data_IF_352995122415
#
_entry.id   IF_352995122415
#
_cell.length_a   1.000
_cell.length_b   1.000
_cell.length_c   1.000
_cell.angle_alpha   90.00
_cell.angle_beta   90.00
_cell.angle_gamma   90.00
#
_symmetry.space_group_name_H-M   'P 1'
#
loop_
_entity.id
_entity.type
_entity.pdbx_description
1 polymer ?
#
# COMPACT_ATOMS: atom_id res chain seq x y z
N UNK A 1 -4.05 -11.00 47.86
CA UNK A 1 -4.08 -10.16 46.65
C UNK A 1 -3.82 -10.49 45.57
N UNK A 2 -4.21 -11.43 44.63
CA UNK A 2 -3.81 -11.30 43.18
C UNK A 2 -4.11 -9.91 42.08
N UNK A 3 -2.49 -9.96 41.75
CA UNK A 3 -2.53 -9.12 40.61
C UNK A 3 -2.82 -9.53 39.47
N UNK A 4 -3.98 -9.60 38.88
CA UNK A 4 -3.60 -9.80 37.10
C UNK A 4 -3.21 -8.86 36.61
N UNK A 5 -2.10 -8.71 35.54
CA UNK A 5 -1.36 -7.59 35.00
C UNK A 5 -2.12 -7.80 33.60
N UNK A 6 -3.46 -7.52 32.96
CA UNK A 6 -3.32 -7.09 31.27
C UNK A 6 -2.24 -6.67 30.75
N UNK A 7 -2.08 -7.54 29.61
CA UNK A 7 -0.90 -7.18 28.58
C UNK A 7 -1.84 -6.94 27.50
N UNK A 8 -2.24 -5.39 27.16
CA UNK A 8 -2.53 -4.79 25.93
C UNK A 8 -1.88 -5.30 25.46
N UNK A 9 -2.05 -5.62 24.30
CA UNK A 9 -1.93 -5.69 23.07
C UNK A 9 -1.89 -4.40 22.04
N UNK A 10 -0.97 -3.76 21.66
CA UNK A 10 -1.09 -2.66 21.17
C UNK A 10 -1.32 -2.94 19.96
N UNK A 11 -2.54 -2.13 18.95
CA UNK A 11 -2.94 -2.88 17.57
C UNK A 11 -1.83 -2.54 16.90
N UNK A 12 -1.03 -3.63 16.05
CA UNK A 12 -0.36 -3.64 15.36
C UNK A 12 -0.81 -2.73 13.95
N UNK A 13 -0.23 -1.20 13.63
CA UNK A 13 -0.96 0.24 13.26
C UNK A 13 -0.29 -0.43 11.69
N UNK A 14 -1.16 -0.59 10.63
CA UNK A 14 -0.90 -1.18 9.20
C UNK A 14 -1.44 -0.19 8.48
N UNK A 15 -0.81 0.98 7.93
CA UNK A 15 -1.23 2.07 7.08
C UNK A 15 -0.57 2.18 5.76
N UNK A 16 -1.43 1.59 4.34
CA UNK A 16 -1.38 1.86 2.75
C UNK A 16 -0.94 2.77 2.89
N UNK A 17 0.66 3.54 2.21
CA UNK A 17 0.66 4.59 1.98
C UNK A 17 2.07 4.28 0.46
N UNK A 18 1.79 5.57 -0.34
CA UNK A 18 2.43 5.76 -1.52
C UNK A 18 1.38 6.39 -2.44
N UNK A 19 2.65 7.06 -3.47
CA UNK A 19 2.33 8.30 -3.75
C UNK A 19 2.51 8.34 -5.36
N UNK A 20 1.32 8.39 -6.54
CA UNK A 20 1.81 8.82 -7.96
C UNK A 20 2.99 9.34 -7.79
N UNK A 21 4.09 9.29 -8.87
CA UNK A 21 5.08 9.68 -9.07
C UNK A 21 5.06 10.47 -10.28
N UNK A 22 4.02 9.83 -11.83
CA UNK A 22 4.13 10.80 -12.42
C UNK A 22 2.82 9.87 -13.20
N UNK A 23 1.55 11.12 -13.03
CA UNK A 23 1.70 12.52 -13.22
C UNK A 23 1.84 12.65 -11.58
N UNK A 24 2.42 13.48 -10.80
CA UNK A 24 2.56 13.51 -9.54
C UNK A 24 1.06 13.63 -8.82
N UNK A 25 0.54 13.31 -7.45
CA UNK A 25 -1.05 13.33 -7.32
C UNK A 25 -0.97 14.97 -7.23
N UNK A 26 -2.64 15.15 -6.87
CA UNK A 26 -3.14 16.40 -6.22
C UNK A 26 -2.71 17.16 -5.43
N UNK A 27 -2.32 16.70 -4.30
CA UNK A 27 -1.32 16.61 -3.23
C UNK A 27 -0.48 17.52 -2.79
N UNK A 28 0.21 16.83 -4.36
CA UNK A 28 1.25 17.59 -4.60
C UNK A 28 1.45 19.02 -5.26
N UNK A 29 0.15 19.56 -5.36
CA UNK A 29 -0.11 21.15 -6.26
C UNK A 29 0.47 22.06 -5.24
N UNK A 30 1.12 21.97 -4.54
CA UNK A 30 1.99 23.20 -3.95
C UNK A 30 3.44 22.75 -3.86
N UNK A 31 3.88 21.15 -4.30
CA UNK A 31 5.20 20.90 -4.17
C UNK A 31 5.50 20.29 -5.67
N UNK A 32 7.22 20.60 -5.73
CA UNK A 32 7.72 19.86 -6.73
C UNK A 32 8.62 18.71 -6.12
N UNK A 33 9.04 18.08 -7.15
CA UNK A 33 10.18 16.77 -6.87
C UNK A 33 11.20 17.55 -6.62
N UNK A 34 11.47 17.79 -5.69
CA UNK A 34 13.40 18.57 -5.39
C UNK A 34 14.37 17.72 -4.22
N UNK A 35 14.94 18.03 -4.30
CA UNK A 35 16.26 17.46 -2.93
C UNK A 35 15.56 17.35 -1.47
N UNK A 36 14.43 18.21 -0.94
CA UNK A 36 13.31 18.12 0.05
C UNK A 36 12.40 17.19 0.06
N UNK A 37 12.23 16.03 -1.12
CA UNK A 37 12.08 14.76 -1.01
C UNK A 37 12.63 13.78 -0.39
N UNK A 38 14.15 14.19 -0.53
CA UNK A 38 15.26 12.63 -0.42
C UNK A 38 15.17 12.86 1.05
N UNK A 39 14.43 11.86 1.58
CA UNK A 39 14.73 11.65 3.17
C UNK A 39 16.14 10.80 3.22
N UNK A 40 16.34 10.93 4.78
CA UNK A 40 17.81 10.30 5.09
C UNK A 40 17.45 9.11 5.80
N UNK A 41 17.67 7.73 5.21
CA UNK A 41 17.69 6.33 5.46
C UNK A 41 17.51 5.97 6.88
N UNK A 42 17.96 6.45 7.92
CA UNK A 42 17.69 6.29 9.07
C UNK A 42 16.66 5.93 9.99
N UNK A 43 15.30 6.44 9.38
CA UNK A 43 14.25 6.24 10.00
C UNK A 43 12.47 6.64 8.96
N UNK A 44 12.07 5.67 8.94
CA UNK A 44 10.80 5.75 7.64
C UNK A 44 9.41 6.80 8.72
N UNK A 45 9.76 6.43 10.01
CA UNK A 45 8.79 7.46 10.54
C UNK A 45 9.12 8.51 11.57
N UNK A 46 10.40 8.66 11.29
CA UNK A 46 11.09 9.63 12.32
C UNK A 46 10.13 11.54 11.23
N UNK A 47 9.84 12.34 11.62
CA UNK A 47 9.93 13.77 11.73
C UNK A 47 11.21 14.13 11.47
N UNK A 48 11.59 13.48 10.12
CA UNK A 48 12.85 14.12 9.67
C UNK A 48 12.72 14.99 9.59
N UNK A 49 13.32 16.66 9.63
CA UNK A 49 13.90 17.14 9.07
C UNK A 49 14.26 17.32 7.96
N UNK A 50 13.86 17.48 6.67
CA UNK A 50 14.77 16.98 4.70
C UNK A 50 15.80 17.88 5.48
N UNK A 51 17.00 17.94 4.95
CA UNK A 51 17.93 17.97 4.89
C UNK A 51 18.37 20.01 3.85
N UNK A 52 16.45 20.47 3.62
CA UNK A 52 15.96 21.85 2.90
C UNK A 52 15.07 22.85 3.50
N UNK A 53 14.61 21.88 4.56
CA UNK A 53 13.45 23.16 5.33
C UNK A 53 12.40 22.94 4.80
N UNK A 54 11.81 21.42 4.92
CA UNK A 54 10.54 21.08 5.65
C UNK A 54 10.46 21.35 7.17
N UNK A 55 9.27 22.00 7.46
CA UNK A 55 8.97 22.29 8.96
C UNK A 55 8.35 21.42 9.61
N UNK A 56 8.45 21.23 11.29
CA UNK A 56 8.12 19.90 11.47
C UNK A 56 6.59 19.26 11.59
N UNK A 57 6.42 18.16 11.47
CA UNK A 57 5.53 17.14 10.83
C UNK A 57 5.28 17.03 9.79
N UNK A 58 6.14 17.19 8.72
CA UNK A 58 6.01 16.94 6.84
C UNK A 58 6.56 15.98 6.93
N UNK A 59 6.22 15.20 5.86
CA UNK A 59 6.35 13.77 5.35
C UNK A 59 6.57 13.48 4.68
N UNK A 60 8.56 13.50 4.37
CA UNK A 60 9.49 13.36 3.34
C UNK A 60 9.11 11.76 2.36
N UNK A 61 10.10 11.80 1.13
CA UNK A 61 10.38 10.77 0.18
C UNK A 61 8.94 10.90 -0.75
N UNK A 62 9.84 10.13 -2.00
CA UNK A 62 9.02 10.02 -3.14
C UNK A 62 7.67 9.18 -3.06
N UNK A 63 6.95 8.48 -2.05
CA UNK A 63 6.10 7.83 -1.93
C UNK A 63 5.25 8.44 -0.94
N UNK A 64 5.73 9.66 -0.44
CA UNK A 64 5.11 10.63 0.10
C UNK A 64 4.80 12.19 -0.80
N UNK A 65 4.87 12.20 -1.72
CA UNK A 65 5.07 13.34 -2.02
C UNK A 65 3.71 14.24 -2.35
N UNK A 66 3.76 15.07 -1.80
CA UNK A 66 3.00 16.23 -1.20
C UNK A 66 1.59 15.21 -0.01
N UNK A 67 2.76 14.72 0.78
CA UNK A 67 1.89 14.36 2.02
C UNK A 67 0.94 12.95 1.47
N UNK A 68 0.64 12.80 -0.36
CA UNK A 68 0.12 11.84 -0.71
C UNK A 68 -0.11 10.11 0.29
N UNK A 69 1.05 10.33 0.87
CA UNK A 69 0.68 9.11 1.84
C UNK A 69 0.15 9.02 3.00
N UNK A 70 -0.39 10.14 3.31
CA UNK A 70 -1.50 10.37 4.15
C UNK A 70 -2.98 10.48 3.63
N UNK A 71 -3.36 10.43 2.33
CA UNK A 71 -4.70 10.36 1.82
C UNK A 71 -5.10 8.83 1.36
N UNK A 72 -5.64 8.05 2.22
CA UNK A 72 -5.85 6.86 2.36
C UNK A 72 -7.59 6.45 2.83
N UNK A 73 -7.83 5.67 2.82
CA UNK A 73 -8.96 5.24 3.38
C UNK A 73 -8.82 3.40 4.44
N UNK A 74 -8.95 4.10 5.23
CA UNK A 74 -9.30 3.08 6.44
C UNK A 74 -10.50 1.54 6.63
N UNK A 75 -9.81 0.39 6.58
CA UNK A 75 -11.22 -0.63 6.30
C UNK A 75 -12.37 -0.65 5.44
N UNK A 76 -11.85 -0.42 4.09
CA UNK A 76 -12.69 -0.21 3.00
C UNK A 76 -12.56 -1.53 2.85
N UNK A 77 -13.17 -2.74 3.02
CA UNK A 77 -12.91 -4.33 2.37
C UNK A 77 -13.93 -4.20 1.08
N UNK A 78 -13.69 -5.56 0.89
CA UNK A 78 -13.82 -5.98 -0.44
C UNK A 78 -15.56 -6.04 -0.57
N UNK A 79 -16.25 -5.46 -2.27
CA UNK A 79 -17.19 -4.89 -2.44
C UNK A 79 -18.28 -4.35 -1.32
N UNK A 80 -17.58 -3.64 0.15
CA UNK A 80 -18.29 -3.21 1.10
C UNK A 80 -18.51 -1.75 0.30
N UNK A 81 -20.54 -0.90 0.69
CA UNK A 81 -20.73 0.01 0.59
C UNK A 81 -19.92 1.27 1.12
N UNK A 82 -19.68 0.43 2.79
CA UNK A 82 -18.97 1.75 3.58
C UNK A 82 -17.69 1.39 4.19
N UNK A 83 -16.75 2.31 4.34
CA UNK A 83 -15.46 2.11 5.03
C UNK A 83 -15.91 2.14 6.72
N UNK A 84 -15.01 1.95 7.49
CA UNK A 84 -15.00 1.75 8.71
C UNK A 84 -14.13 2.80 9.22
N UNK A 85 -12.97 3.50 8.63
CA UNK A 85 -12.72 4.69 9.00
C UNK A 85 -11.78 4.87 10.25
N UNK A 86 -11.69 3.52 10.88
CA UNK A 86 -11.15 3.17 12.17
C UNK A 86 -10.55 1.96 12.23
N UNK A 87 -10.08 1.27 13.03
CA UNK A 87 -9.55 -0.45 12.82
C UNK A 87 -8.12 -0.64 11.68
N UNK A 88 -7.30 -0.05 12.03
CA UNK A 88 -5.93 -0.33 11.33
C UNK A 88 -5.16 -2.00 11.43
N UNK A 89 -6.38 -2.76 11.30
CA UNK A 89 -6.22 -4.06 12.02
C UNK A 89 -5.15 -4.47 10.47
N UNK A 90 -3.84 -5.77 10.90
CA UNK A 90 -3.85 -6.34 9.92
C UNK A 90 -4.40 -7.34 9.81
N UNK A 91 -4.95 -8.20 10.73
CA UNK A 91 -6.10 -9.24 11.07
C UNK A 91 -7.18 -8.77 11.42
N UNK A 92 -8.14 -8.43 10.26
CA UNK A 92 -9.26 -7.71 10.36
C UNK A 92 -10.66 -8.86 11.50
N UNK A 93 -11.23 -8.44 12.16
CA UNK A 93 -12.14 -9.12 12.98
C UNK A 93 -13.01 -9.10 12.83
N UNK A 94 -14.61 -9.53 12.97
CA UNK A 94 -15.77 -9.09 12.75
C UNK A 94 -15.80 -7.58 13.57
N UNK A 95 -15.91 -7.58 14.90
CA UNK A 95 -16.13 -5.76 15.10
C UNK A 95 -15.02 -4.82 13.79
N UNK A 96 -14.62 -5.39 13.09
CA UNK A 96 -14.24 -4.35 12.27
C UNK A 96 -15.17 -3.87 11.13
N UNK A 97 -15.63 -5.04 10.56
CA UNK A 97 -16.78 -5.21 9.82
C UNK A 97 -17.95 -4.25 10.42
N UNK A 98 -18.32 -4.73 11.61
CA UNK A 98 -19.29 -4.03 12.17
C UNK A 98 -19.08 -2.52 12.13
N UNK A 99 -17.93 -2.16 12.45
CA UNK A 99 -18.06 -0.53 12.39
C UNK A 99 -17.84 0.18 10.58
N UNK A 100 -17.66 -1.34 9.39
CA UNK A 100 -18.14 -1.08 8.21
C UNK A 100 -19.77 -1.26 7.78
N UNK A 101 -20.51 -0.85 9.11
CA UNK A 101 -22.00 -0.73 8.34
C UNK A 101 -22.19 -2.45 8.58
N UNK A 102 -21.69 -3.35 9.62
CA UNK A 102 -21.98 -4.67 9.61
C UNK A 102 -21.85 -4.95 8.14
N UNK A 103 -20.42 -5.16 7.21
CA UNK A 103 -20.75 -5.28 6.01
C UNK A 103 -20.34 -6.88 5.81
N UNK A 104 -20.86 -7.10 4.72
CA UNK A 104 -20.88 -8.92 4.41
C UNK A 104 -19.33 -8.84 3.18
N UNK A 105 -18.05 -8.33 3.93
CA UNK A 105 -17.50 -8.68 2.41
C UNK A 105 -17.83 -9.94 1.23
N UNK A 106 -17.22 -9.40 -0.31
CA UNK A 106 -17.75 -10.41 -1.04
C UNK A 106 -16.70 -11.10 -1.41
N UNK A 107 -16.41 -12.78 -1.57
CA UNK A 107 -15.83 -13.98 -1.76
C UNK A 107 -14.52 -13.21 -2.63
N UNK A 108 -13.15 -13.64 -2.27
CA UNK A 108 -12.31 -13.40 -3.34
C UNK A 108 -12.24 -13.79 -4.80
N UNK A 109 -12.57 -12.70 -5.75
CA UNK A 109 -12.75 -12.77 -7.28
C UNK A 109 -11.48 -13.07 -7.57
N UNK A 110 -10.34 -12.71 -6.92
CA UNK A 110 -9.01 -12.55 -7.87
C UNK A 110 -8.31 -14.01 -7.99
N UNK A 111 -7.79 -14.07 -9.57
CA UNK A 111 -7.75 -15.30 -9.95
C UNK A 111 -8.74 -16.13 -10.50
N UNK A 112 -10.35 -15.54 -10.72
CA UNK A 112 -11.35 -15.83 -11.14
C UNK A 112 -11.91 -17.86 -10.96
N UNK A 113 -11.62 -18.04 -8.99
CA UNK A 113 -11.68 -19.15 -9.02
C UNK A 113 -11.03 -20.58 -9.09
N UNK A 114 -9.79 -19.66 -10.04
CA UNK A 114 -8.67 -20.66 -9.82
C UNK A 114 -7.66 -20.79 -9.20
N UNK A 115 -7.48 -21.23 -8.55
CA UNK A 115 -6.30 -21.37 -7.04
C UNK A 115 -5.18 -20.89 -7.39
N UNK A 116 -4.64 -21.86 -8.49
CA UNK A 116 -3.02 -21.42 -9.10
C UNK A 116 -2.68 -20.43 -9.42
N UNK A 117 -3.78 -19.43 -9.85
CA UNK A 117 -3.92 -17.97 -10.44
C UNK A 117 -3.96 -17.18 -9.84
N UNK A 118 -4.90 -17.37 -9.13
CA UNK A 118 -5.27 -16.33 -7.52
C UNK A 118 -3.37 -16.84 -6.68
N UNK A 119 -2.83 -17.60 -6.58
CA UNK A 119 -1.91 -18.02 -6.13
C UNK A 119 -0.28 -16.90 -6.44
N UNK A 120 -0.39 -16.83 -7.91
CA UNK A 120 0.73 -16.48 -8.64
C UNK A 120 0.48 -14.82 -8.17
N UNK A 121 -0.89 -14.39 -7.84
CA UNK A 121 -1.48 -12.79 -8.22
C UNK A 121 -1.24 -12.44 -6.49
N UNK A 122 -1.09 -13.22 -5.59
CA UNK A 122 -1.38 -13.23 -4.24
C UNK A 122 -0.02 -12.13 -3.91
N UNK A 123 -0.06 -11.31 -3.02
CA UNK A 123 0.88 -10.96 -2.25
C UNK A 123 1.52 -10.97 -0.97
N UNK A 124 0.47 -11.41 -0.52
CA UNK A 124 0.94 -11.81 0.97
C UNK A 124 -0.37 -13.31 1.23
N UNK A 125 0.32 -14.07 2.15
CA UNK A 125 -0.34 -15.19 2.68
C UNK A 125 -0.34 -16.06 0.96
N UNK A 126 0.69 -16.08 0.79
CA UNK A 126 0.90 -16.67 -0.62
C UNK A 126 0.30 -18.04 -0.71
N UNK A 127 0.82 -18.78 0.23
CA UNK A 127 0.76 -20.51 0.22
C UNK A 127 -0.56 -20.77 1.36
N UNK A 128 -0.87 -19.56 2.12
CA UNK A 128 -2.50 -19.98 2.97
C UNK A 128 -1.31 -20.51 4.38
N UNK A 129 -0.46 -20.04 4.48
CA UNK A 129 0.38 -20.60 5.71
C UNK A 129 0.42 -19.70 7.25
N UNK A 130 -0.47 -18.59 6.95
CA UNK A 130 -0.50 -17.76 8.08
C UNK A 130 -1.25 -18.33 8.91
N UNK A 131 -0.91 -18.52 10.33
CA UNK A 131 -1.06 -19.08 11.58
C UNK A 131 -2.63 -18.37 11.81
N UNK A 132 -3.00 -17.10 11.37
CA UNK A 132 -4.32 -16.43 11.42
C UNK A 132 -5.35 -17.08 10.37
N UNK A 133 -4.62 -17.84 10.02
CA UNK A 133 -5.59 -18.23 8.23
C UNK A 133 -6.08 -17.38 7.65
N UNK A 134 -6.63 -17.36 6.44
CA UNK A 134 -6.85 -16.44 5.53
C UNK A 134 -7.48 -15.26 5.96
N UNK A 135 -6.98 -14.66 6.58
CA UNK A 135 -7.08 -12.84 6.92
C UNK A 135 -7.32 -11.76 5.57
N UNK A 136 -6.35 -12.35 4.62
CA UNK A 136 -6.81 -11.41 3.64
C UNK A 136 -7.97 -11.51 2.77
N UNK A 137 -8.43 -12.72 3.38
CA UNK A 137 -10.27 -12.96 2.54
C UNK A 137 -10.71 -11.92 2.13
N UNK A 138 -11.19 -10.65 2.86
CA UNK A 138 -11.63 -9.40 2.91
C UNK A 138 -11.18 -8.41 2.28
N UNK A 139 -9.64 -8.19 2.30
CA UNK A 139 -8.99 -7.02 1.53
C UNK A 139 -9.77 -7.15 0.09
N UNK A 140 -9.81 -5.51 -0.17
CA UNK A 140 -10.23 -5.14 -1.93
C UNK A 140 -9.05 -5.73 -2.67
N UNK A 141 -7.82 -6.07 -2.50
CA UNK A 141 -6.86 -6.83 -3.42
C UNK A 141 -7.23 -8.43 -3.58
N UNK A 142 -7.59 -9.01 -2.74
CA UNK A 142 -8.11 -10.07 -3.12
C UNK A 142 -9.88 -10.37 -4.06
N UNK A 143 -10.31 -8.88 -4.32
CA UNK A 143 -11.41 -8.35 -5.18
C UNK A 143 -11.10 -7.37 -5.86
N UNK A 144 -9.87 -7.39 -6.82
CA UNK A 144 -9.79 -6.21 -7.02
C UNK A 144 -10.11 -5.41 -8.25
N UNK A 145 -10.32 -4.14 -7.62
CA UNK A 145 -10.68 -2.75 -8.15
C UNK A 145 -12.36 -3.04 -7.48
N UNK A 146 -13.07 -3.53 -6.68
CA UNK A 146 -13.88 -3.63 -5.89
C UNK A 146 -14.05 -2.40 -4.82
N UNK A 147 -12.76 -1.89 -4.34
CA UNK A 147 -12.66 -0.47 -3.14
C UNK A 147 -13.73 0.26 -3.49
N UNK A 148 -14.46 0.85 -2.77
CA UNK A 148 -15.71 1.94 -2.92
C UNK A 148 -17.02 1.49 -3.69
N UNK A 149 -16.78 0.36 -4.79
CA UNK A 149 -17.97 -0.14 -5.10
C UNK A 149 -19.30 0.35 -4.68
N UNK A 150 -19.93 1.05 -5.26
CA UNK A 150 -21.38 1.30 -4.63
C UNK A 150 -21.33 2.29 -3.38
N UNK A 151 -19.99 3.01 -3.00
CA UNK A 151 -20.33 3.67 -2.10
C UNK A 151 -20.21 5.18 -2.86
N UNK A 152 -21.37 5.98 -2.07
CA UNK A 152 -21.49 6.73 -2.78
C UNK A 152 -20.91 8.02 -1.65
N UNK A 153 -19.80 7.67 -1.04
CA UNK A 153 -19.34 8.73 0.06
C UNK A 153 -17.40 8.25 0.52
N UNK A 154 -17.67 7.32 -0.54
CA UNK A 154 -15.99 7.03 -0.87
C UNK A 154 -14.94 8.36 -1.21
N UNK A 155 -14.02 8.34 -1.32
CA UNK A 155 -13.34 9.33 -1.77
C UNK A 155 -12.52 8.59 -2.10
N UNK A 156 -12.43 8.70 -3.90
CA UNK A 156 -11.37 8.04 -4.68
C UNK A 156 -9.77 8.72 -4.81
N UNK A 157 -9.81 9.47 -3.96
CA UNK A 157 -8.40 10.51 -3.85
C UNK A 157 -8.23 10.54 -1.97
N UNK A 158 -8.35 9.42 -1.31
CA UNK A 158 -8.56 9.01 0.19
C UNK A 158 -9.28 10.56 0.52
N UNK A 159 -8.59 10.03 2.19
CA UNK A 159 -9.31 11.00 2.94
C UNK A 159 -7.88 11.55 3.41
N UNK A 160 -7.32 12.83 4.26
CA UNK A 160 -6.55 13.06 4.71
C UNK A 160 -6.55 12.64 6.31
N UNK A 161 -5.60 11.88 6.55
CA UNK A 161 -4.99 10.87 7.81
C UNK A 161 -6.22 9.77 7.91
N UNK A 162 -6.25 9.53 6.77
CA UNK A 162 -7.34 7.65 6.30
C UNK A 162 -8.03 7.58 7.25
N UNK A 163 -8.60 8.24 8.56
CA UNK A 163 -9.50 7.83 9.41
C UNK A 163 -10.68 8.69 9.95
N UNK A 164 -11.18 7.97 10.93
CA UNK A 164 -12.53 9.75 11.25
C UNK A 164 -11.44 10.56 11.79
N UNK A 165 -11.97 11.97 12.14
CA UNK A 165 -11.27 12.93 12.91
C UNK A 165 -11.00 12.45 14.13
N UNK A 166 -11.72 11.57 14.73
CA UNK A 166 -11.65 10.89 16.15
C UNK A 166 -10.12 10.08 16.43
N UNK A 167 -9.91 9.59 15.42
CA UNK A 167 -8.57 8.26 15.09
C UNK A 167 -7.40 9.06 15.30
N UNK A 168 -6.48 8.91 16.02
CA UNK A 168 -5.33 9.69 16.01
C UNK A 168 -4.22 9.41 15.25
N UNK A 169 -4.36 9.12 14.15
CA UNK A 169 -3.39 9.24 13.39
C UNK A 169 -3.21 10.64 12.80
N UNK A 170 -1.71 11.06 12.11
CA UNK A 170 -0.85 12.09 11.53
C UNK A 170 -2.00 12.77 10.46
N UNK A 171 -2.15 13.91 10.40
CA UNK A 171 -3.30 14.91 9.57
C UNK A 171 -2.03 15.30 8.79
N UNK A 172 -2.09 15.82 7.21
CA UNK A 172 -1.48 16.49 6.26
C UNK A 172 -1.39 18.05 6.71
N UNK A 173 -0.31 18.50 6.55
CA UNK A 173 0.16 20.14 6.85
C UNK A 173 -0.99 20.93 5.71
N UNK A 174 -1.70 20.60 5.37
CA UNK A 174 -2.41 21.28 4.11
C UNK A 174 -3.56 21.55 5.02
N UNK A 175 -3.61 23.32 4.77
CA UNK A 175 -4.71 24.10 5.60
C UNK A 175 -6.34 24.21 5.49
N UNK A 176 -6.40 24.07 3.76
CA UNK A 176 -7.44 24.01 3.22
C UNK A 176 -8.53 22.80 3.56
N UNK A 177 -8.01 21.53 3.48
CA UNK A 177 -8.57 20.42 3.37
C UNK A 177 -8.30 19.49 5.21
N UNK A 178 -9.20 19.99 6.16
CA UNK A 178 -9.17 19.12 7.32
C UNK A 178 -8.81 17.89 7.39
N UNK A 179 -8.57 17.63 8.62
CA UNK A 179 -8.26 15.96 8.65
C UNK A 179 -9.84 15.40 8.98
N UNK A 180 -9.53 14.07 8.35
CA UNK A 180 -11.08 13.19 7.93
C UNK A 180 -11.62 13.85 6.54
N UNK A 181 -10.50 15.01 6.14
CA UNK A 181 -11.21 15.78 5.24
C UNK A 181 -11.36 15.24 3.53
N UNK A 182 -12.02 15.29 2.19
CA UNK A 182 -11.90 14.77 1.13
C UNK A 182 -10.24 15.13 0.34
N UNK A 183 -9.63 13.84 0.23
CA UNK A 183 -8.36 14.41 -0.90
C UNK A 183 -9.23 14.69 -2.25
N UNK A 184 -9.90 14.77 -2.50
CA UNK A 184 -11.06 15.82 -3.93
C UNK A 184 -11.12 17.07 -4.03
N UNK A 185 -11.21 17.49 -2.34
CA UNK A 185 -10.90 18.84 -2.43
C UNK A 185 -9.73 19.46 -2.67
N UNK A 186 -8.86 18.60 -2.77
CA UNK A 186 -7.77 19.49 -2.58
C UNK A 186 -7.57 20.15 -4.38
N UNK A 187 -6.64 21.37 -4.04
CA UNK A 187 -6.51 21.95 -5.64
C UNK A 187 -6.26 21.09 -6.68
N UNK A 188 -6.64 21.57 -7.95
CA UNK A 188 -5.70 20.78 -8.83
C UNK A 188 -4.37 20.99 -8.77
N UNK A 189 -3.49 20.80 -9.85
CA UNK A 189 -2.34 20.40 -10.52
C UNK A 189 -2.35 21.42 -11.16
N UNK A 190 -1.29 22.71 -11.47
CA UNK A 190 -1.87 23.65 -12.15
C UNK A 190 -1.34 23.48 -13.55
N UNK A 191 -0.01 22.44 -14.19
CA UNK A 191 0.06 21.60 -15.09
C UNK A 191 0.44 20.84 -14.94
N UNK A 192 -0.74 19.60 -15.13
CA UNK A 192 0.14 18.12 -15.28
C UNK A 192 -0.15 17.87 -16.84
N UNK A 193 0.68 17.02 -17.29
CA UNK A 193 0.96 16.27 -18.47
C UNK A 193 -0.12 16.24 -19.34
N UNK A 194 -0.19 16.67 -20.06
CA UNK A 194 -0.94 16.37 -21.69
C UNK A 194 -1.06 15.43 -22.39
N UNK A 195 -1.72 14.58 -22.95
CA UNK A 195 -2.01 13.59 -23.44
C UNK A 195 -3.00 13.36 -24.59
N UNK A 196 -2.28 12.42 -25.53
CA UNK A 196 -3.14 12.63 -26.90
C UNK A 196 -4.24 11.19 -26.68
N UNK A 197 -5.46 11.19 -26.46
CA UNK A 197 -6.29 10.21 -26.48
C UNK A 197 -6.13 9.12 -26.85
N UNK A 198 -5.74 7.77 -26.58
CA UNK A 198 -5.13 6.87 -27.05
C UNK A 198 -3.97 6.45 -26.86
N UNK A 199 -3.04 7.28 -27.01
CA UNK A 199 -1.42 7.05 -26.48
C UNK A 199 -1.52 6.23 -25.47
N UNK A 200 -0.21 5.12 -25.86
CA UNK A 200 0.53 4.74 -24.32
C UNK A 200 1.47 6.15 -23.73
N UNK A 201 1.19 5.97 -22.16
CA UNK A 201 2.22 7.10 -21.51
C UNK A 201 2.53 6.20 -20.25
N UNK A 202 3.55 6.88 -19.92
CA UNK A 202 4.45 6.26 -18.46
C UNK A 202 3.30 6.97 -17.40
N UNK A 203 3.11 5.74 -16.38
CA UNK A 203 2.82 6.15 -15.29
C UNK A 203 3.51 4.84 -14.04
N UNK A 204 4.09 5.74 -13.23
CA UNK A 204 4.50 5.82 -12.24
C UNK A 204 4.52 6.12 -10.60
N UNK A 205 4.57 5.31 -9.70
CA UNK A 205 4.43 5.34 -8.17
C UNK A 205 5.54 4.95 -7.14
N UNK A 206 4.75 5.46 -5.85
CA UNK A 206 6.33 4.63 -5.20
C UNK A 206 5.30 4.61 -3.65
N UNK A 207 6.18 3.44 -3.61
CA UNK A 207 5.22 3.04 -1.45
C UNK A 207 6.05 4.07 -1.19
N UNK A 208 5.41 4.04 0.05
CA UNK A 208 5.88 4.54 1.37
C UNK A 208 5.64 3.42 2.61
N UNK A 209 4.69 3.00 2.51
CA UNK A 209 4.37 1.77 3.11
C UNK A 209 3.84 0.53 2.46
N UNK A 210 4.22 -0.34 2.57
CA UNK A 210 4.10 -2.15 1.51
C UNK A 210 2.98 -2.44 2.29
N UNK A 211 1.60 -2.40 1.60
CA UNK A 211 0.51 -3.55 2.18
C UNK A 211 -0.17 -4.04 1.08
N UNK A 212 1.10 -4.52 -0.12
CA UNK A 212 1.06 -5.51 -0.66
C UNK A 212 -0.43 -5.16 -1.49
N UNK A 213 -0.66 -6.41 -2.17
CA UNK A 213 -1.97 -6.23 -3.02
C UNK A 213 -1.30 -6.03 -4.56
N UNK A 214 -1.53 -4.76 -5.33
CA UNK A 214 -1.42 -4.52 -6.41
C UNK A 214 -2.67 -2.61 -6.64
N UNK A 215 -1.96 -3.26 -8.12
CA UNK A 215 -2.66 -1.05 -9.04
C UNK A 215 -3.55 -2.00 -10.06
N UNK A 216 -4.31 -0.52 -9.78
CA UNK A 216 -4.66 -0.61 -11.33
C UNK A 216 -4.87 1.07 -11.95
N UNK A 217 -4.86 1.48 -12.97
CA UNK A 217 -4.80 2.92 -13.49
C UNK A 217 -6.59 2.98 -14.28
N UNK A 218 -7.35 4.37 -13.49
CA UNK A 218 -7.99 4.84 -13.88
C UNK A 218 -8.28 5.96 -14.10
N UNK A 219 -9.29 6.38 -15.21
CA UNK A 219 -9.30 8.27 -15.33
C UNK A 219 -11.03 8.50 -15.20
N UNK A 220 -11.09 9.81 -14.26
CA UNK A 220 -12.21 9.96 -14.25
C UNK A 220 -12.45 11.38 -15.06
N UNK A 221 -13.38 11.57 -15.97
CA UNK A 221 -13.72 13.08 -16.58
C UNK A 221 -14.18 13.93 -15.94
N UNK A 222 -13.43 15.26 -15.43
CA UNK A 222 -13.98 16.26 -14.47
C UNK A 222 -15.30 16.37 -15.20
N UNK A 223 -16.24 16.80 -14.11
CA UNK A 223 -17.47 17.65 -14.08
C UNK A 223 -17.15 18.86 -14.68
N UNK A 224 -18.18 19.07 -16.26
CA UNK A 224 -18.19 20.64 -16.03
C UNK A 224 -18.56 21.40 -15.15
N UNK A 225 -19.43 20.59 -14.50
CA UNK A 225 -19.80 21.87 -12.94
C UNK A 225 -18.96 21.92 -12.05
N UNK A 226 -17.93 21.41 -12.05
CA UNK A 226 -16.83 21.51 -11.16
C UNK A 226 -16.92 20.56 -9.80
N UNK A 227 -18.50 19.83 -9.47
CA UNK A 227 -18.30 18.37 -8.72
C UNK A 227 -17.01 17.69 -8.82
N UNK A 228 -16.90 17.44 -7.49
CA UNK A 228 -15.86 16.06 -7.22
C UNK A 228 -15.90 14.62 -8.00
N UNK A 229 -14.62 14.40 -8.36
CA UNK A 229 -14.72 12.77 -9.10
C UNK A 229 -15.53 11.80 -8.12
N UNK A 230 -15.81 11.03 -8.38
CA UNK A 230 -16.71 9.78 -7.57
C UNK A 230 -15.88 8.59 -8.13
N UNK A 231 -15.92 7.68 -7.53
CA UNK A 231 -15.98 6.07 -7.39
C UNK A 231 -16.06 5.41 -8.71
N UNK A 232 -17.19 5.57 -8.91
CA UNK A 232 -18.03 5.42 -9.99
C UNK A 232 -17.77 6.10 -11.37
N UNK A 233 -16.88 6.66 -11.33
CA UNK A 233 -16.87 7.94 -12.46
C UNK A 233 -15.51 6.74 -12.95
N UNK A 234 -14.57 6.99 -11.86
CA UNK A 234 -13.20 5.93 -12.46
C UNK A 234 -13.41 4.72 -12.49
N UNK A 235 -14.53 3.82 -11.92
CA UNK A 235 -15.02 2.96 -12.35
C UNK A 235 -15.30 2.87 -13.97
N UNK A 236 -15.70 3.86 -14.66
CA UNK A 236 -15.97 3.86 -16.09
C UNK A 236 -14.78 3.53 -16.98
N UNK A 237 -13.85 4.03 -16.50
CA UNK A 237 -12.69 4.12 -17.28
C UNK A 237 -11.64 3.49 -17.06
N UNK A 238 -11.38 2.03 -16.80
CA UNK A 238 -9.90 1.45 -16.74
C UNK A 238 -8.87 1.88 -17.53
N UNK A 239 -8.01 1.46 -17.19
CA UNK A 239 -6.75 1.74 -18.22
C UNK A 239 -5.82 0.24 -18.96
N UNK A 240 -5.68 -0.10 -19.52
CA UNK A 240 -4.88 -1.01 -19.70
C UNK A 240 -3.14 -0.37 -19.62
N UNK A 241 -2.36 -2.43 -18.98
CA UNK A 241 -1.08 -1.86 -18.91
C UNK A 241 -0.85 -1.97 -20.48
N UNK A 242 0.56 -1.68 -20.33
CA UNK A 242 1.09 -1.92 -21.75
C UNK A 242 2.30 -2.79 -21.76
N UNK A 243 2.41 -4.21 -22.07
CA UNK A 243 3.37 -4.80 -22.10
C UNK A 243 3.68 -6.05 -20.72
N UNK A 244 4.85 -6.53 -20.66
CA UNK A 244 4.74 -7.55 -19.22
C UNK A 244 5.65 -7.17 -18.31
N UNK A 245 6.39 -5.98 -18.28
CA UNK A 245 7.26 -5.83 -17.93
C UNK A 245 6.48 -4.34 -16.63
N UNK A 246 7.45 -4.10 -14.80
CA UNK A 246 7.40 -3.52 -14.70
C UNK A 246 8.81 -2.96 -14.62
N UNK A 247 9.12 -1.68 -14.34
CA UNK A 247 10.72 -1.41 -14.23
C UNK A 247 10.75 -0.97 -12.69
N UNK A 248 11.54 -0.91 -11.83
CA UNK A 248 11.75 -0.39 -10.47
C UNK A 248 12.99 0.37 -10.65
N UNK A 249 12.52 1.48 -10.14
CA UNK A 249 13.39 2.82 -10.63
C UNK A 249 14.09 2.95 -8.98
N UNK A 250 15.05 3.01 -8.57
CA UNK A 250 15.85 3.56 -7.46
C UNK A 250 15.59 5.29 -7.45
N UNK A 251 15.54 5.51 -6.32
CA UNK A 251 15.39 7.27 -6.12
C UNK A 251 17.04 7.64 -5.96
N UNK A 252 18.07 7.10 -5.98
CA UNK A 252 19.40 6.89 -6.51
C UNK A 252 19.65 7.15 -8.03
N UNK A 253 20.15 8.02 -8.48
CA UNK A 253 20.41 8.07 -10.05
C UNK A 253 21.84 6.85 -9.93
N UNK A 254 22.66 6.94 -9.21
CA UNK A 254 23.66 5.96 -9.65
C UNK A 254 23.26 4.47 -9.56
N UNK A 255 22.03 4.39 -9.20
CA UNK A 255 21.69 2.38 -9.28
C UNK A 255 20.80 2.39 -10.57
N UNK A 256 21.33 1.80 -11.43
CA UNK A 256 20.58 1.47 -12.48
C UNK A 256 18.92 1.19 -12.05
N UNK A 257 17.96 1.51 -13.17
CA UNK A 257 16.79 0.50 -13.06
C UNK A 257 16.74 -0.89 -13.41
N UNK A 258 16.13 -1.62 -12.78
CA UNK A 258 16.14 -2.77 -12.86
C UNK A 258 14.49 -3.21 -13.71
N UNK A 259 14.52 -3.97 -14.55
CA UNK A 259 13.01 -4.60 -14.98
C UNK A 259 12.99 -6.16 -15.05
N UNK A 260 11.57 -6.25 -14.60
CA UNK A 260 11.03 -7.49 -13.59
C UNK A 260 10.26 -7.48 -14.76
N UNK A 261 9.40 -9.01 -14.69
CA UNK A 261 8.05 -9.60 -15.41
C UNK A 261 7.11 -8.94 -14.63
N UNK A 262 6.36 -8.66 -15.36
CA UNK A 262 4.64 -7.68 -14.22
C UNK A 262 4.04 -9.12 -14.82
N UNK A 263 2.99 -9.59 -13.23
CA UNK A 263 1.92 -10.50 -13.53
C UNK A 263 0.83 -9.48 -13.09
N UNK A 264 0.28 -9.67 -14.34
CA UNK A 264 -1.03 -8.96 -14.88
C UNK A 264 -2.26 -10.14 -15.03
N UNK A 265 -3.57 -9.58 -14.53
CA UNK A 265 -4.88 -10.17 -14.75
C UNK A 265 -6.13 -9.31 -15.05
N UNK A 266 -6.49 -9.82 -16.04
CA UNK A 266 -8.21 -9.13 -16.42
C UNK A 266 -9.24 -10.20 -15.97
N UNK A 267 -8.88 -11.16 -15.26
CA UNK A 267 -10.06 -12.30 -14.62
C UNK A 267 -10.20 -12.19 -13.22
N UNK A 268 -11.29 -11.86 -12.56
CA UNK A 268 -11.81 -11.73 -11.61
C UNK A 268 -11.55 -10.13 -11.04
N UNK A 269 -11.64 -9.40 -11.83
CA UNK A 269 -11.48 -7.62 -11.42
C UNK A 269 -12.61 -7.27 -11.68
N UNK A 270 -12.94 -5.88 -11.50
CA UNK A 270 -14.15 -4.98 -11.16
C UNK A 270 -13.67 -3.39 -11.60
N UNK A 271 -13.78 -3.27 -12.44
CA UNK A 271 -14.90 -3.70 -13.58
C UNK A 271 -14.47 -4.98 -14.27
N UNK A 272 -15.45 -5.67 -15.14
CA UNK A 272 -14.87 -6.96 -15.60
C UNK A 272 -14.23 -6.59 -16.59
N UNK A 273 -12.97 -7.40 -16.73
CA UNK A 273 -11.84 -7.34 -17.61
C UNK A 273 -10.75 -5.82 -17.69
N UNK A 274 -11.21 -5.41 -16.80
CA UNK A 274 -10.16 -3.86 -16.12
C UNK A 274 -8.95 -4.77 -16.13
N UNK A 275 -7.68 -4.42 -16.45
CA UNK A 275 -6.76 -4.63 -15.60
C UNK A 275 -6.01 -4.51 -14.37
N UNK A 276 -5.63 -5.47 -13.59
CA UNK A 276 -5.02 -5.50 -12.30
C UNK A 276 -3.59 -5.88 -12.58
N UNK A 277 -2.97 -5.21 -11.94
CA UNK A 277 -1.00 -5.23 -12.00
C UNK A 277 -1.14 -5.91 -10.68
N UNK A 278 -0.11 -7.06 -9.86
CA UNK A 278 0.44 -7.15 -8.99
C UNK A 278 1.49 -6.18 -8.64
N UNK A 279 1.62 -6.11 -7.44
CA UNK A 279 2.71 -5.11 -6.42
C UNK A 279 4.21 -5.97 -6.68
N UNK A 280 4.84 -5.17 -7.26
CA UNK A 280 6.13 -6.23 -7.68
C UNK A 280 6.87 -6.13 -6.40
N UNK A 281 6.61 -5.59 -5.58
CA UNK A 281 7.85 -5.29 -4.31
C UNK A 281 7.10 -6.53 -3.26
N UNK A 282 7.84 -7.31 -3.08
CA UNK A 282 7.30 -8.48 -2.03
C UNK A 282 7.15 -7.85 -0.46
N UNK A 283 6.49 -8.07 0.27
CA UNK A 283 6.61 -7.60 1.11
C UNK A 283 7.31 -8.47 2.54
N UNK A 284 8.06 -7.85 3.03
CA UNK A 284 9.08 -8.57 4.44
C UNK A 284 7.69 -9.44 5.11
N UNK A 285 8.47 -11.03 5.30
CA UNK A 285 7.77 -11.66 5.43
C UNK A 285 7.10 -11.41 6.91
N UNK A 286 6.33 -10.59 7.22
CA UNK A 286 5.64 -10.16 8.46
C UNK A 286 4.26 -11.07 8.43
N UNK A 287 4.14 -12.07 8.20
CA UNK A 287 3.00 -12.54 7.82
C UNK A 287 2.89 -13.99 8.54
N UNK A 288 4.13 -14.83 8.93
CA UNK A 288 4.23 -15.77 9.84
C UNK A 288 3.51 -15.76 10.80
N UNK A 289 3.20 -14.62 11.77
CA UNK A 289 2.23 -14.15 12.90
C UNK A 289 3.62 -13.25 13.58
N UNK A 290 4.38 -12.75 13.26
CA UNK A 290 5.14 -11.85 13.20
C UNK A 290 5.12 -10.30 13.21
N UNK A 291 4.94 -9.51 13.56
CA UNK A 291 5.08 -7.80 13.37
C UNK A 291 6.25 -7.49 12.41
N UNK A 292 6.46 -6.76 11.95
CA UNK A 292 7.53 -5.97 10.79
C UNK A 292 8.78 -5.40 12.09
N UNK A 293 8.14 -5.18 13.17
CA UNK A 293 9.07 -4.55 14.17
C UNK A 293 9.65 -5.35 15.60
N UNK A 294 9.62 -6.76 15.42
CA UNK A 294 10.35 -7.60 16.19
C UNK A 294 11.53 -7.53 16.23
N UNK A 295 12.83 -6.99 16.48
CA UNK A 295 13.96 -6.84 16.71
C UNK A 295 14.71 -8.46 17.19
N UNK A 296 13.79 -9.06 17.56
CA UNK A 296 14.65 -10.47 17.63
C UNK A 296 14.84 -11.41 15.97
N UNK A 297 14.98 -10.98 15.19
CA UNK A 297 15.54 -11.63 14.30
C UNK A 297 15.92 -13.08 14.43
N UNK A 298 16.86 -13.01 15.17
CA UNK A 298 17.02 -14.65 15.66
C UNK A 298 16.71 -15.31 16.05
N UNK A 299 15.59 -15.25 16.44
CA UNK A 299 14.44 -16.48 17.10
C UNK A 299 13.53 -16.55 16.19
N UNK A 300 12.79 -15.93 15.48
CA UNK A 300 12.09 -16.15 14.00
C UNK A 300 13.25 -16.83 12.54
N UNK A 301 14.30 -16.69 12.11
CA UNK A 301 14.84 -17.50 11.49
C UNK A 301 15.34 -18.60 12.02
N UNK A 302 15.39 -19.15 13.36
CA UNK A 302 15.48 -20.61 13.71
C UNK A 302 14.21 -20.87 13.60
N UNK A 303 13.50 -20.63 13.68
CA UNK A 303 11.78 -21.22 13.21
C UNK A 303 11.82 -21.02 11.86
N UNK A 304 11.94 -20.69 11.17
CA UNK A 304 12.10 -20.44 9.69
C UNK A 304 12.92 -21.79 9.27
N UNK A 305 14.12 -21.73 9.39
CA UNK A 305 15.42 -22.70 9.41
C UNK A 305 14.83 -24.20 9.59
N UNK A 306 13.35 -24.51 10.62
CA UNK A 306 13.39 -25.63 11.09
C UNK A 306 11.61 -26.28 9.95
N UNK A 307 11.49 -25.00 9.46
CA UNK A 307 10.21 -25.34 8.34
C UNK A 307 10.45 -25.52 7.52
N UNK A 308 11.98 -25.21 6.93
CA UNK A 308 12.39 -25.37 5.42
C UNK A 308 13.14 -26.80 5.34
N UNK A 309 13.59 -27.04 6.81
CA UNK A 309 14.65 -28.90 7.07
C UNK A 309 13.06 -29.39 6.76
N UNK A 310 12.12 -29.08 7.62
CA UNK A 310 10.90 -30.32 7.58
C UNK A 310 10.48 -30.61 6.49
N UNK A 311 10.12 -29.98 5.15
CA UNK A 311 10.09 -30.08 3.62
C UNK A 311 11.47 -30.25 2.74
N UNK A 312 12.61 -29.85 2.94
CA UNK A 312 13.80 -30.70 2.43
C UNK A 312 13.99 -31.86 2.78
N UNK A 313 13.45 -32.92 3.22
CA UNK A 313 13.37 -34.61 3.14
C UNK A 313 12.69 -35.15 1.93
N UNK A 314 11.71 -34.25 0.72
CA UNK A 314 11.15 -34.87 0.02
C UNK A 314 11.75 -33.98 -1.24
N UNK A 315 12.99 -34.59 -2.28
CA UNK A 315 13.76 -34.06 -3.24
C UNK A 315 14.38 -32.95 -3.06
N UNK A 316 15.21 -32.85 -3.51
CA UNK A 316 16.64 -31.94 -4.41
C UNK A 316 15.43 -30.96 -5.18
N UNK A 317 15.68 -29.99 -5.50
CA UNK A 317 15.85 -28.94 -6.72
C UNK A 317 16.54 -27.46 -6.28
N UNK A 318 17.59 -27.31 -7.04
CA UNK A 318 18.59 -26.30 -6.26
C UNK A 318 17.89 -25.00 -6.14
N UNK A 319 18.15 -24.45 -4.81
CA UNK A 319 18.33 -23.10 -4.49
C UNK A 319 19.02 -22.68 -3.54
N UNK A 320 20.45 -22.03 -4.25
CA UNK A 320 21.33 -21.66 -3.47
C UNK A 320 21.17 -20.35 -2.51
N UNK A 321 21.50 -20.67 -1.16
CA UNK A 321 20.95 -19.67 -0.46
C UNK A 321 21.74 -18.17 -0.31
N UNK A 322 21.49 -16.92 -0.87
CA UNK A 322 22.65 -16.23 -0.82
C UNK A 322 23.18 -15.59 0.71
N UNK A 323 24.32 -16.06 1.41
CA UNK A 323 24.46 -15.74 2.74
C UNK A 323 24.65 -14.18 2.48
N UNK A 324 23.70 -13.77 3.83
CA UNK A 324 23.88 -12.17 4.13
C UNK A 324 25.54 -12.53 5.00
N UNK A 325 26.62 -11.66 4.39
CA UNK A 325 27.31 -11.65 5.27
C UNK A 325 27.24 -10.22 5.97
N UNK A 326 27.60 -10.89 7.55
CA UNK A 326 27.46 -9.63 8.19
C UNK A 326 28.16 -8.32 8.15
N UNK A 327 27.55 -7.09 8.64
CA UNK A 327 28.30 -6.17 8.82
C UNK A 327 28.04 -5.51 10.24
N UNK A 328 29.21 -5.59 11.03
CA UNK A 328 29.73 -5.20 12.11
C UNK A 328 29.73 -3.59 12.02
N UNK A 329 29.44 -2.38 13.03
CA UNK A 329 29.79 -1.35 12.75
C UNK A 329 30.90 -1.08 13.55
N UNK A 330 31.96 -0.63 13.14
CA UNK A 330 33.40 -0.22 13.44
C UNK A 330 33.35 0.59 14.51
N UNK A 331 33.97 0.09 15.72
CA UNK A 331 34.94 0.85 16.66
C UNK A 331 35.76 1.62 16.13
N UNK A 332 36.05 2.99 16.85
CA UNK A 332 37.26 3.98 16.19
C UNK A 332 38.05 3.67 17.39
N UNK A 333 39.46 3.72 17.02
CA UNK A 333 40.28 4.17 18.29
C UNK A 333 41.66 4.63 17.61
N UNK A 334 42.14 6.18 17.88
CA UNK A 334 43.16 6.94 17.39
C UNK A 334 44.64 6.06 17.62
N UNK A 335 45.35 6.22 16.64
CA UNK A 335 46.64 6.67 16.64
C UNK A 335 47.27 6.57 14.90
#
# INVERSE_FOLDING_TARGET
MLYHTLLISAPLLIAGHGAMVYPPPRSAHNQTLDARNRCGASDPYSKTNSQTGLGDGEYCGIGCLGEACLYYQIGCYAGCGTCSLTGKDLYPTQADLALADDCKPIEPTLGGGDPAHERELRTHNVDGLSAMGDWTRVNPWRAPGTAGMGNPNFQPCGINSGGSAAFSNPETTEKDVPKAGPGTALPKIGKGPIWTRGSTVEASWAIYANHAGGYSYRLCKVNADGSAPTEECFQQTPLNFVGNQTEVRYTDPSKPSVTIPAVTTSVGTYPKGSMWRKNPVPMCNCDLGYGCFGWNTVSALKKIEKADAIEAGGKSSMFTPYSATNFHPGQSSSI
#
